data_IF_333160767325
#
_entry.id   IF_333160767325
#
_cell.length_a   1.000
_cell.length_b   1.000
_cell.length_c   1.000
_cell.angle_alpha   90.00
_cell.angle_beta   90.00
_cell.angle_gamma   90.00
#
_symmetry.space_group_name_H-M   'P 1'
#
loop_
_entity.id
_entity.type
_entity.pdbx_description
1 polymer ?
#
# COMPACT_ATOMS: atom_id res chain seq x y z
N UNK A 1 26.43 -18.53 -13.30
CA UNK A 1 25.02 -17.67 -13.23
C UNK A 1 25.22 -17.17 -11.78
N UNK A 2 25.54 -15.69 -11.60
CA UNK A 2 25.32 -14.56 -9.89
C UNK A 2 23.42 -15.36 -9.62
N UNK A 3 22.88 -15.75 -8.75
CA UNK A 3 21.74 -15.17 -8.10
C UNK A 3 21.54 -14.38 -8.21
N UNK A 4 20.24 -14.05 -8.14
CA UNK A 4 19.57 -12.87 -8.62
C UNK A 4 19.48 -12.15 -7.10
N UNK A 5 20.13 -10.75 -6.58
CA UNK A 5 20.29 -10.51 -5.27
C UNK A 5 19.30 -9.84 -5.08
N UNK A 6 18.80 -9.64 -3.78
CA UNK A 6 17.76 -8.49 -2.91
C UNK A 6 18.52 -7.30 -3.06
N UNK A 7 18.33 -6.45 -3.80
CA UNK A 7 18.92 -4.75 -3.84
C UNK A 7 18.74 -4.22 -2.61
N UNK A 8 17.61 -4.51 -2.07
CA UNK A 8 17.35 -3.41 -0.45
C UNK A 8 15.92 -4.23 -0.05
N UNK A 9 16.57 -5.06 1.02
CA UNK A 9 15.86 -5.39 1.85
C UNK A 9 16.21 -4.90 3.63
N UNK A 10 15.32 -3.32 4.22
CA UNK A 10 16.07 -3.37 5.49
C UNK A 10 15.63 -4.14 6.40
N UNK A 11 16.23 -4.50 7.23
CA UNK A 11 16.00 -5.51 8.06
C UNK A 11 15.06 -4.46 9.16
N UNK A 12 13.92 -5.34 9.97
CA UNK A 12 13.00 -4.47 10.67
C UNK A 12 13.82 -4.37 12.33
N UNK A 13 13.13 -3.20 12.48
CA UNK A 13 14.13 -2.61 14.20
C UNK A 13 14.71 -1.60 14.03
N UNK A 14 14.82 -0.26 14.45
CA UNK A 14 15.91 1.07 14.26
C UNK A 14 17.09 0.44 14.53
N UNK A 15 17.74 -0.53 15.57
CA UNK A 15 19.03 -0.79 15.76
C UNK A 15 19.54 -1.97 14.41
N UNK A 16 18.90 -2.38 13.90
CA UNK A 16 19.43 -3.21 12.80
C UNK A 16 19.24 -2.75 11.63
N UNK A 17 18.41 -1.38 11.65
CA UNK A 17 18.17 -0.33 10.20
C UNK A 17 19.09 0.03 10.54
N UNK A 18 19.81 0.67 11.86
CA UNK A 18 21.09 1.75 11.51
C UNK A 18 22.04 1.14 11.54
N UNK A 19 22.59 -0.07 12.26
CA UNK A 19 23.37 -0.94 11.61
C UNK A 19 23.81 -1.43 10.33
N UNK A 20 22.83 -1.21 9.38
CA UNK A 20 22.70 -1.82 7.77
C UNK A 20 22.95 -0.45 7.14
N UNK A 21 22.24 0.66 7.85
CA UNK A 21 22.76 2.11 7.60
C UNK A 21 24.23 2.51 7.32
N UNK A 22 24.87 1.92 8.83
CA UNK A 22 26.35 2.49 8.49
C UNK A 22 27.55 1.07 7.91
N UNK A 23 27.20 0.17 7.74
CA UNK A 23 27.56 -0.64 6.65
C UNK A 23 27.30 -0.01 5.61
N UNK A 24 26.49 0.32 4.88
CA UNK A 24 26.04 0.92 3.31
C UNK A 24 27.15 2.23 3.01
N UNK A 25 26.95 3.20 4.45
CA UNK A 25 27.87 4.43 4.53
C UNK A 25 29.44 3.43 4.47
N UNK A 26 30.06 2.52 5.16
CA UNK A 26 31.51 2.19 4.83
C UNK A 26 31.64 1.43 3.45
N UNK A 27 30.37 1.22 2.14
CA UNK A 27 30.44 0.81 0.83
C UNK A 27 31.47 1.77 0.06
N UNK A 28 32.33 1.50 -0.93
CA UNK A 28 32.87 2.06 -2.12
C UNK A 28 31.30 2.78 -2.86
N UNK A 29 31.90 4.03 -3.80
CA UNK A 29 30.81 4.07 -4.65
C UNK A 29 30.50 2.87 -5.37
N UNK A 30 31.60 2.08 -5.87
CA UNK A 30 31.80 1.13 -6.98
C UNK A 30 30.83 -0.16 -6.53
N UNK A 31 31.03 -0.30 -5.24
CA UNK A 31 30.44 -1.65 -4.63
C UNK A 31 28.84 -1.35 -4.59
N UNK A 32 28.39 0.31 -4.40
CA UNK A 32 27.13 0.88 -3.76
C UNK A 32 26.52 0.48 -5.38
N UNK A 33 27.14 0.89 -6.39
CA UNK A 33 26.86 0.68 -7.65
C UNK A 33 26.01 -0.37 -8.40
N UNK A 34 27.72 -1.73 -7.81
CA UNK A 34 27.54 -2.50 -8.18
C UNK A 34 26.38 -3.61 -7.66
N UNK A 35 25.88 -3.48 -6.68
CA UNK A 35 25.06 -4.00 -5.53
C UNK A 35 23.50 -3.00 -5.92
N UNK A 36 22.90 -2.23 -6.57
CA UNK A 36 22.30 -1.12 -7.30
C UNK A 36 22.02 -1.64 -8.37
N UNK A 37 22.36 -2.54 -9.22
CA UNK A 37 21.68 -3.02 -10.27
C UNK A 37 20.74 -3.66 -10.79
N UNK A 38 19.50 -2.47 -11.77
CA UNK A 38 18.51 -2.97 -12.04
C UNK A 38 18.26 -3.83 -12.26
N UNK A 39 19.15 -4.97 -13.29
CA UNK A 39 19.33 -5.78 -13.99
C UNK A 39 19.70 -7.45 -13.28
N UNK A 40 20.15 -7.36 -12.22
CA UNK A 40 20.20 -8.23 -10.91
C UNK A 40 19.79 -8.43 -9.78
N UNK A 41 18.57 -7.15 -10.10
CA UNK A 41 17.93 -7.40 -8.53
C UNK A 41 15.90 -7.45 -8.63
N UNK A 42 15.75 -7.92 -7.82
CA UNK A 42 14.83 -8.92 -8.01
C UNK A 42 13.54 -8.38 -6.85
N UNK A 43 12.44 -8.37 -6.94
CA UNK A 43 11.48 -8.01 -5.52
C UNK A 43 11.08 -8.78 -4.67
N UNK A 44 12.27 -8.44 -3.32
CA UNK A 44 11.90 -9.74 -2.11
C UNK A 44 10.32 -10.10 -1.82
N UNK A 45 9.81 -10.61 -2.05
CA UNK A 45 8.71 -11.76 -1.57
C UNK A 45 8.60 -12.25 0.27
N UNK A 46 9.56 -12.21 0.71
CA UNK A 46 9.98 -13.05 1.84
C UNK A 46 9.74 -11.73 3.15
N UNK A 47 9.01 -10.90 2.97
CA UNK A 47 9.71 -9.94 3.87
C UNK A 47 8.45 -10.21 5.25
N UNK A 48 9.07 -10.55 6.36
CA UNK A 48 7.88 -9.93 7.52
C UNK A 48 6.80 -9.34 7.65
N UNK A 49 5.79 -10.43 8.26
CA UNK A 49 4.63 -10.26 8.00
C UNK A 49 4.04 -10.51 9.97
N UNK A 50 3.23 -9.80 10.31
CA UNK A 50 2.63 -9.70 11.51
C UNK A 50 0.74 -10.20 11.44
N UNK A 51 0.56 -11.45 12.00
CA UNK A 51 -0.89 -11.62 11.37
C UNK A 51 -1.98 -10.66 12.80
N UNK A 52 -2.34 -10.31 11.95
CA UNK A 52 -3.13 -9.04 12.74
C UNK A 52 -4.78 -9.54 12.89
N UNK A 53 -4.97 -10.91 12.42
CA UNK A 53 -6.31 -11.76 12.61
C UNK A 53 -7.54 -11.77 11.45
N UNK A 54 -7.06 -10.73 10.48
CA UNK A 54 -8.45 -11.13 9.68
C UNK A 54 -7.82 -12.01 8.32
N UNK A 55 -7.11 -12.14 8.29
CA UNK A 55 -6.38 -13.51 7.37
C UNK A 55 -5.15 -14.05 7.92
N UNK A 56 -4.87 -15.21 7.63
CA UNK A 56 -3.74 -16.13 7.48
C UNK A 56 -2.30 -15.33 7.02
N UNK A 57 -1.07 -15.47 7.23
CA UNK A 57 -0.15 -15.12 6.65
C UNK A 57 -0.27 -15.42 5.12
N UNK A 58 -0.63 -16.77 5.38
CA UNK A 58 -0.54 -17.00 3.44
C UNK A 58 -0.88 -16.18 2.56
N UNK A 59 -1.94 -15.79 3.46
CA UNK A 59 -3.53 -14.76 2.79
C UNK A 59 -2.52 -13.45 2.27
N UNK A 60 -2.35 -13.17 3.13
CA UNK A 60 -1.43 -11.99 3.74
C UNK A 60 -0.37 -11.87 2.29
N UNK A 61 0.62 -12.68 2.72
CA UNK A 61 1.88 -13.05 1.43
C UNK A 61 1.21 -13.30 -0.16
N UNK A 62 -0.14 -13.82 -0.20
CA UNK A 62 -0.92 -13.69 -1.46
C UNK A 62 -0.93 -12.73 -1.88
N UNK A 63 -1.42 -11.33 -0.78
CA UNK A 63 -2.02 -10.00 -1.06
C UNK A 63 -0.81 -9.23 -1.70
N UNK A 64 0.81 -9.44 -1.33
CA UNK A 64 1.66 -9.17 -1.69
C UNK A 64 2.55 -8.06 -0.31
N UNK A 65 2.07 -8.59 0.87
CA UNK A 65 2.29 -7.78 2.20
C UNK A 65 3.41 -7.92 2.48
N UNK A 66 4.35 -9.69 2.13
CA UNK A 66 5.71 -9.57 1.72
C UNK A 66 6.83 -8.79 1.25
N UNK A 67 6.53 -7.91 0.35
CA UNK A 67 6.76 -7.23 -0.61
C UNK A 67 7.02 -5.84 -0.17
N UNK A 68 6.76 -5.42 1.12
CA UNK A 68 6.64 -4.58 1.24
C UNK A 68 7.73 -4.30 2.98
N UNK A 69 8.12 -3.44 3.34
CA UNK A 69 9.04 -3.20 4.62
C UNK A 69 7.88 -3.19 5.46
N UNK A 70 8.11 -4.50 6.31
CA UNK A 70 6.96 -4.34 7.83
C UNK A 70 6.95 -2.92 8.75
N UNK A 71 7.87 -2.76 9.17
CA UNK A 71 8.32 -1.56 10.10
C UNK A 71 7.97 -0.16 9.58
N UNK A 72 7.15 -0.18 8.54
CA UNK A 72 7.21 1.24 7.89
C UNK A 72 5.94 1.38 6.84
N UNK A 73 5.36 0.05 6.79
CA UNK A 73 3.55 -0.28 6.51
C UNK A 73 2.85 -0.78 6.80
N UNK A 74 3.40 -2.02 7.51
CA UNK A 74 2.91 -3.39 8.15
C UNK A 74 1.50 -3.18 8.99
N UNK A 75 1.47 -2.56 10.18
CA UNK A 75 0.35 -1.61 10.70
C UNK A 75 -0.59 -1.05 10.47
N UNK A 76 0.39 0.00 9.49
CA UNK A 76 -0.83 1.12 8.76
C UNK A 76 -1.27 0.03 7.74
N UNK A 77 -1.24 -0.80 7.21
CA UNK A 77 -1.74 -1.79 6.29
C UNK A 77 -3.04 -2.62 7.25
N UNK A 78 -2.82 -2.96 8.34
CA UNK A 78 -3.68 -3.60 9.55
C UNK A 78 -4.92 -2.72 9.71
N UNK A 79 -4.26 -1.09 10.27
CA UNK A 79 -4.91 -0.83 10.86
C UNK A 79 -6.02 -0.09 9.36
N UNK A 80 -5.47 0.08 8.43
CA UNK A 80 -6.09 0.68 7.22
C UNK A 80 -7.34 -0.64 6.82
N UNK A 81 -7.06 -1.86 6.48
CA UNK A 81 -7.98 -3.11 6.45
C UNK A 81 -9.09 -3.47 7.44
N UNK A 82 -8.27 -3.06 8.60
CA UNK A 82 -9.72 -3.27 9.79
C UNK A 82 -10.66 -2.09 9.98
N UNK A 83 -9.81 -0.90 9.57
CA UNK A 83 -10.88 0.22 9.76
C UNK A 83 -11.73 0.31 8.54
N UNK A 84 -11.62 -0.21 7.24
CA UNK A 84 -12.50 0.19 6.06
C UNK A 84 -13.16 -1.32 6.26
N UNK A 85 -13.39 -2.43 6.94
CA UNK A 85 -14.04 -3.42 7.58
C UNK A 85 -14.78 -3.50 8.94
N UNK A 86 -14.81 -2.68 9.31
CA UNK A 86 -15.01 -2.36 10.73
C UNK A 86 -16.27 -0.78 10.74
N UNK A 87 -17.12 -0.99 10.12
CA UNK A 87 -17.90 0.66 9.83
C UNK A 87 -18.76 1.02 11.30
N UNK A 88 -19.29 -0.58 11.64
CA UNK A 88 -20.23 -0.22 12.38
C UNK A 88 -19.67 -1.58 13.68
N UNK A 89 -19.84 -1.14 14.94
CA UNK A 89 -19.84 -2.51 16.14
C UNK A 89 -21.18 -2.58 17.11
N UNK A 90 -20.96 -3.84 17.90
CA UNK A 90 -22.50 -4.26 18.39
C UNK A 90 -21.36 -4.03 19.70
N UNK A 91 -22.64 -3.37 20.86
CA UNK A 91 -22.42 -2.95 22.06
C UNK A 91 -22.92 -4.32 22.89
N UNK A 92 -22.37 -4.06 23.76
CA UNK A 92 -23.10 -5.79 24.63
C UNK A 92 -24.57 -5.64 24.89
N UNK A 93 -25.54 -4.13 25.16
CA UNK A 93 -26.51 -4.40 25.02
C UNK A 93 -27.53 -4.97 23.35
N UNK A 94 -26.57 -4.99 22.45
CA UNK A 94 -27.14 -5.34 21.36
C UNK A 94 -27.19 -4.67 20.28
N UNK A 95 -27.28 -3.39 20.59
CA UNK A 95 -27.12 -1.94 20.14
C UNK A 95 -25.98 -2.07 18.69
N UNK A 96 -26.42 -1.58 17.53
CA UNK A 96 -25.55 -1.23 16.42
C UNK A 96 -24.85 0.20 16.22
N UNK A 97 -23.89 0.56 16.63
CA UNK A 97 -23.49 1.71 16.80
C UNK A 97 -22.30 2.23 15.69
N UNK A 98 -21.97 3.25 14.98
CA UNK A 98 -20.17 3.68 14.42
C UNK A 98 -19.85 3.41 15.23
N UNK A 99 -18.66 2.81 14.70
CA UNK A 99 -17.19 2.67 15.46
C UNK A 99 -16.90 3.50 15.38
N UNK A 100 -15.65 3.83 16.57
CA UNK A 100 -14.80 5.34 16.98
C UNK A 100 -14.00 5.79 16.14
N UNK A 101 -13.59 5.17 15.69
CA UNK A 101 -12.95 5.52 14.10
C UNK A 101 -13.59 6.58 13.30
N UNK A 102 -14.72 6.06 12.88
CA UNK A 102 -15.13 6.88 12.03
C UNK A 102 -16.37 7.71 12.37
N UNK A 103 -16.47 7.67 13.70
CA UNK A 103 -17.21 8.84 14.55
C UNK A 103 -16.09 9.86 14.58
N UNK A 104 -14.77 9.62 14.59
CA UNK A 104 -13.58 10.42 14.80
C UNK A 104 -13.49 11.43 12.82
N UNK A 105 -13.41 10.81 11.82
CA UNK A 105 -13.80 10.88 10.61
C UNK A 105 -15.27 11.79 10.73
N UNK A 106 -15.93 11.68 10.98
CA UNK A 106 -17.34 12.32 11.14
C UNK A 106 -16.86 13.56 11.44
N UNK A 107 -16.26 14.02 12.93
CA UNK A 107 -16.29 14.88 13.16
C UNK A 107 -14.96 15.80 12.79
N UNK A 108 -14.19 15.44 12.19
CA UNK A 108 -13.33 15.82 11.89
C UNK A 108 -13.01 17.24 10.99
N UNK A 109 -12.83 18.09 11.45
CA UNK A 109 -12.62 19.47 10.76
C UNK A 109 -11.91 19.60 9.56
N UNK A 110 -13.01 19.55 8.34
CA UNK A 110 -12.69 19.31 7.09
C UNK A 110 -11.55 20.83 6.45
N UNK A 111 -11.86 22.09 7.43
CA UNK A 111 -11.16 22.97 6.82
C UNK A 111 -9.53 22.84 6.83
N UNK A 112 -8.85 21.96 8.07
CA UNK A 112 -8.12 21.73 8.27
C UNK A 112 -7.16 21.02 7.32
N UNK A 113 -7.60 20.46 5.96
CA UNK A 113 -7.52 19.70 4.91
C UNK A 113 -8.06 20.25 3.76
N UNK A 114 -8.39 21.52 3.81
CA UNK A 114 -8.56 22.09 2.36
C UNK A 114 -9.79 21.77 2.06
N UNK A 115 -10.55 21.19 2.98
CA UNK A 115 -11.82 20.02 2.21
C UNK A 115 -13.32 20.77 2.44
N UNK A 116 -13.04 22.18 2.41
CA UNK A 116 -14.28 23.17 2.87
C UNK A 116 -15.90 22.94 2.33
N UNK A 117 -15.45 22.79 1.05
CA UNK A 117 -16.66 22.53 0.02
C UNK A 117 -17.24 21.12 0.40
N UNK A 118 -16.81 20.12 0.85
CA UNK A 118 -17.06 18.55 0.88
C UNK A 118 -18.05 18.79 2.47
N UNK A 119 -19.11 18.07 2.03
CA UNK A 119 -19.95 17.46 2.90
C UNK A 119 -19.33 16.68 4.09
N UNK A 120 -19.86 16.94 5.49
CA UNK A 120 -19.85 15.69 6.67
C UNK A 120 -20.25 13.92 5.58
N UNK A 121 -19.16 13.04 6.21
CA UNK A 121 -19.79 11.73 6.00
C UNK A 121 -20.51 11.54 6.55
N UNK A 122 -21.87 11.23 5.76
CA UNK A 122 -23.39 10.72 6.20
C UNK A 122 -23.49 9.38 7.14
N UNK A 123 -24.06 9.20 7.86
CA UNK A 123 -24.22 7.76 8.29
C UNK A 123 -25.04 6.65 6.90
N UNK A 124 -25.61 7.96 6.48
CA UNK A 124 -26.29 6.62 5.12
C UNK A 124 -25.07 5.88 3.87
N UNK A 125 -23.97 7.21 4.11
CA UNK A 125 -22.79 6.37 3.29
C UNK A 125 -22.04 5.64 4.14
N UNK A 126 -22.02 5.91 4.90
CA UNK A 126 -21.58 4.74 6.09
C UNK A 126 -22.66 3.67 6.02
N UNK A 127 -23.67 3.38 5.85
CA UNK A 127 -24.53 1.90 5.87
C UNK A 127 -24.09 1.52 4.43
N UNK A 128 -23.66 2.65 3.08
CA UNK A 128 -23.41 1.81 2.23
C UNK A 128 -21.98 1.49 1.38
N UNK A 129 -21.18 2.01 2.55
CA UNK A 129 -19.80 1.54 2.50
C UNK A 129 -19.32 0.17 3.71
N UNK A 130 -20.46 0.21 4.11
CA UNK A 130 -20.11 -1.42 4.88
C UNK A 130 -20.87 -2.46 4.43
N UNK A 131 -21.14 -1.90 3.19
CA UNK A 131 -21.51 -3.43 2.25
C UNK A 131 -20.39 -3.92 1.46
N UNK A 132 -19.50 -3.21 1.05
CA UNK A 132 -18.35 -3.85 0.32
C UNK A 132 -16.95 -4.12 1.34
N UNK A 133 -16.78 -5.24 0.92
CA UNK A 133 -15.59 -5.90 1.52
C UNK A 133 -14.53 -5.26 0.99
N UNK A 134 -13.44 -4.53 2.37
CA UNK A 134 -11.87 -4.01 1.69
C UNK A 134 -10.92 -4.59 1.69
N UNK A 135 -10.74 -5.63 0.68
CA UNK A 135 -9.61 -6.22 1.20
C UNK A 135 -7.96 -4.93 0.87
N UNK A 136 -6.91 -5.24 1.19
CA UNK A 136 -6.07 -4.35 1.37
C UNK A 136 -5.07 -5.17 0.67
N UNK A 137 -4.18 -4.68 -0.45
CA UNK A 137 -2.98 -5.55 -0.86
C UNK A 137 -1.69 -4.80 -1.20
N UNK A 138 -0.62 -5.14 -1.09
CA UNK A 138 0.30 -4.44 -1.52
C UNK A 138 1.26 -4.95 -2.54
N UNK A 139 2.14 -3.82 -3.37
CA UNK A 139 2.79 -4.01 -4.57
C UNK A 139 4.30 -3.80 -4.45
N UNK A 140 4.78 -4.26 -4.06
CA UNK A 140 6.42 -4.20 -4.05
C UNK A 140 6.59 -3.92 -5.79
N UNK A 141 7.75 -3.14 -6.26
CA UNK A 141 8.37 -2.85 -7.97
C UNK A 141 10.04 -2.72 -8.04
N UNK A 142 10.76 -2.99 -8.42
CA UNK A 142 12.37 -2.55 -8.75
C UNK A 142 12.46 -1.18 -8.99
N UNK A 143 12.52 -0.47 -7.76
CA UNK A 143 12.63 0.89 -7.89
C UNK A 143 13.85 1.44 -8.31
N UNK A 144 14.55 0.21 -8.90
CA UNK A 144 16.00 0.94 -9.79
C UNK A 144 15.15 1.10 -11.53
N UNK A 145 14.50 0.98 -11.81
CA UNK A 145 13.79 -0.08 -13.04
C UNK A 145 12.75 1.69 -13.01
N UNK A 146 12.35 1.72 -14.90
CA UNK A 146 11.90 2.21 -15.27
C UNK A 146 10.51 2.66 -14.30
N UNK A 147 9.59 3.76 -13.99
CA UNK A 147 8.05 3.37 -13.36
C UNK A 147 7.36 2.72 -14.29
N UNK A 148 7.50 3.03 -15.89
CA UNK A 148 6.28 2.28 -17.00
C UNK A 148 6.26 0.50 -16.77
N UNK A 149 7.17 0.13 -16.20
CA UNK A 149 7.80 -1.15 -15.79
C UNK A 149 7.29 -1.90 -14.10
N UNK A 150 7.10 -0.52 -13.31
CA UNK A 150 6.36 -1.05 -11.80
C UNK A 150 5.17 -0.73 -12.37
N UNK A 151 4.69 0.16 -13.49
CA UNK A 151 3.08 0.18 -13.26
C UNK A 151 2.49 -0.52 -14.36
N UNK A 152 3.26 -1.60 -15.37
CA UNK A 152 3.08 -2.67 -15.97
C UNK A 152 2.73 -3.94 -14.60
N UNK A 153 3.64 -3.86 -14.09
CA UNK A 153 3.78 -5.10 -13.06
C UNK A 153 2.23 -4.87 -11.85
N UNK A 154 1.90 -3.54 -11.57
CA UNK A 154 0.75 -3.27 -10.67
C UNK A 154 -0.31 -3.42 -11.67
N UNK A 155 -0.23 -3.20 -12.94
CA UNK A 155 -1.07 -3.73 -13.85
C UNK A 155 -1.77 -5.25 -13.65
N UNK A 156 -0.95 -6.04 -13.68
CA UNK A 156 -1.33 -7.65 -13.61
C UNK A 156 -1.39 -7.92 -12.57
N UNK A 157 -0.72 -7.32 -11.80
CA UNK A 157 -1.37 -7.77 -10.26
C UNK A 157 -2.72 -7.98 -10.24
N UNK A 158 -2.89 -6.40 -10.18
CA UNK A 158 -4.71 -5.62 -10.13
C UNK A 158 -5.76 -6.56 -11.48
N UNK A 159 -5.29 -6.99 -12.55
CA UNK A 159 -6.12 -7.69 -13.09
C UNK A 159 -5.67 -9.12 -12.61
N UNK A 160 -5.57 -9.38 -12.44
CA UNK A 160 -5.27 -10.86 -11.35
C UNK A 160 -6.39 -10.77 -10.08
N UNK A 161 -6.11 -10.18 -8.97
CA UNK A 161 -7.10 -9.60 -8.00
C UNK A 161 -8.43 -9.63 -8.33
N UNK A 162 -8.78 -8.81 -9.45
CA UNK A 162 -10.11 -8.38 -10.05
C UNK A 162 -10.81 -9.44 -10.63
N UNK A 163 -9.72 -10.29 -11.16
CA UNK A 163 -10.61 -11.93 -12.25
C UNK A 163 -10.74 -12.70 -10.52
N UNK A 164 -9.80 -13.28 -9.60
CA UNK A 164 -10.29 -13.70 -8.31
C UNK A 164 -11.40 -13.52 -7.77
N UNK A 165 -11.74 -11.87 -6.98
CA UNK A 165 -12.72 -11.90 -7.10
C UNK A 165 -14.04 -11.88 -7.47
N UNK A 166 -13.98 -11.51 -8.99
CA UNK A 166 -15.27 -11.24 -9.63
C UNK A 166 -15.47 -13.35 -10.00
N UNK A 167 -14.60 -14.25 -9.35
CA UNK A 167 -14.53 -15.33 -9.64
C UNK A 167 -15.75 -16.24 -8.31
N UNK A 168 -15.52 -15.15 -6.97
CA UNK A 168 -16.28 -15.26 -5.90
C UNK A 168 -17.74 -15.17 -5.51
N UNK A 169 -18.43 -16.50 -5.73
CA UNK A 169 -19.64 -16.06 -5.77
C UNK A 169 -20.44 -14.64 -4.75
N UNK A 170 -21.21 -13.79 -5.08
CA UNK A 170 -21.82 -12.70 -4.75
C UNK A 170 -20.39 -11.45 -4.40
N UNK A 171 -19.49 -11.73 -4.96
CA UNK A 171 -18.79 -10.62 -5.15
C UNK A 171 -18.88 -10.33 -6.92
N UNK A 172 -18.63 -8.72 -6.68
CA UNK A 172 -18.38 -7.60 -7.78
C UNK A 172 -17.27 -7.15 -7.47
N UNK A 173 -16.13 -6.98 -8.40
CA UNK A 173 -14.97 -5.87 -8.13
C UNK A 173 -14.56 -5.72 -9.92
N UNK A 174 -14.80 -4.52 -10.09
CA UNK A 174 -14.39 -3.79 -11.16
C UNK A 174 -13.09 -2.58 -11.51
N UNK A 175 -13.26 -2.23 -10.15
CA UNK A 175 -12.32 -0.96 -9.67
C UNK A 175 -11.08 -1.32 -8.72
N UNK A 176 -10.50 -0.37 -8.14
CA UNK A 176 -9.53 -0.47 -7.16
C UNK A 176 -9.91 1.29 -7.20
N UNK A 177 -9.46 0.56 -5.21
CA UNK A 177 -8.71 2.41 -5.23
C UNK A 177 -6.91 2.37 -4.68
N UNK A 178 -6.38 2.70 -5.28
CA UNK A 178 -4.78 3.06 -4.85
C UNK A 178 -4.55 4.04 -4.03
N UNK A 179 -3.50 3.57 -3.35
CA UNK A 179 -2.76 4.12 -1.61
C UNK A 179 -1.27 4.01 -2.38
N UNK A 180 -0.93 5.54 -2.75
CA UNK A 180 0.75 5.37 -2.43
C UNK A 180 1.21 6.47 -2.13
N UNK A 181 3.01 6.00 -1.25
CA UNK A 181 3.25 7.08 -0.61
C UNK A 181 4.76 7.55 -1.54
N UNK A 182 5.09 8.38 -1.58
CA UNK A 182 6.76 8.63 -2.33
C UNK A 182 6.31 8.36 -3.74
N UNK A 183 7.46 7.97 -4.09
CA UNK A 183 7.94 7.58 -5.43
C UNK A 183 6.44 6.46 -6.48
N UNK A 184 5.92 5.91 -5.43
CA UNK A 184 4.82 4.89 -5.86
C UNK A 184 3.67 5.78 -6.34
N UNK A 185 3.65 7.29 -6.30
CA UNK A 185 2.69 8.02 -6.80
C UNK A 185 2.91 8.39 -8.34
N UNK A 186 4.16 8.44 -8.90
CA UNK A 186 4.80 8.01 -10.17
C UNK A 186 4.27 6.85 -10.56
N UNK A 187 4.40 5.61 -10.54
CA UNK A 187 3.90 4.38 -10.58
C UNK A 187 2.35 4.50 -10.65
N UNK A 188 1.32 4.57 -9.63
CA UNK A 188 0.09 4.80 -9.23
C UNK A 188 -0.41 5.68 -10.80
N UNK A 189 0.78 7.07 -11.09
CA UNK A 189 -0.25 7.66 -11.95
C UNK A 189 0.07 7.07 -13.54
N UNK A 190 1.31 6.68 -13.70
CA UNK A 190 1.07 5.94 -14.58
C UNK A 190 0.78 5.35 -15.31
N UNK A 191 -0.22 3.57 -14.19
CA UNK A 191 -0.95 3.33 -14.15
C UNK A 191 -2.46 3.85 -14.67
N UNK A 192 -2.63 4.75 -13.73
CA UNK A 192 -4.42 5.29 -14.00
C UNK A 192 -4.32 5.88 -15.21
N UNK A 193 -3.64 6.81 -15.79
CA UNK A 193 -3.48 7.10 -17.35
C UNK A 193 -3.69 6.00 -18.20
N UNK A 194 -3.02 4.76 -18.13
CA UNK A 194 -3.58 3.76 -19.16
C UNK A 194 -4.53 2.37 -18.72
N UNK A 195 -5.26 2.52 -17.55
CA UNK A 195 -6.19 2.26 -17.26
C UNK A 195 -7.30 2.86 -16.04
N UNK A 196 -7.57 4.11 -16.96
CA UNK A 196 -8.65 4.70 -15.99
C UNK A 196 -10.07 4.33 -15.92
N UNK A 197 -10.22 3.06 -16.66
CA UNK A 197 -11.97 2.50 -16.19
C UNK A 197 -11.37 1.25 -15.15
N UNK A 198 -10.44 1.15 -14.45
CA UNK A 198 -10.02 -0.19 -13.66
C UNK A 198 -9.58 1.39 -11.95
N UNK A 199 -9.78 2.21 -12.07
CA UNK A 199 -9.45 3.30 -10.87
C UNK A 199 -10.23 4.02 -10.31
N UNK A 200 -10.98 3.49 -8.65
CA UNK A 200 -12.16 4.23 -8.30
C UNK A 200 -11.61 5.12 -7.87
N UNK A 201 -10.56 5.79 -7.53
CA UNK A 201 -10.17 7.06 -6.50
C UNK A 201 -8.38 6.88 -6.43
N UNK A 202 -7.85 7.63 -6.52
CA UNK A 202 -6.28 7.63 -6.27
C UNK A 202 -5.85 8.59 -4.64
N UNK A 203 -5.35 7.84 -3.94
CA UNK A 203 -4.59 8.73 -2.78
C UNK A 203 -3.16 9.04 -2.75
N UNK A 204 -2.49 10.10 -2.78
CA UNK A 204 -1.21 10.37 -3.05
C UNK A 204 -0.82 10.94 -1.37
N UNK A 205 0.39 9.97 -0.70
CA UNK A 205 1.50 10.65 0.48
C UNK A 205 2.37 11.16 -0.33
N UNK A 206 2.65 12.40 -0.24
CA UNK A 206 4.42 13.05 -0.51
C UNK A 206 4.42 12.45 -1.69
N UNK A 207 3.80 12.66 -2.58
CA UNK A 207 4.19 12.36 -3.86
C UNK A 207 5.29 13.55 -5.04
N UNK A 208 6.66 13.21 -5.23
CA UNK A 208 7.44 13.84 -5.77
C UNK A 208 7.13 14.46 -7.14
N UNK A 209 5.92 15.04 -7.01
CA UNK A 209 5.25 15.45 -8.48
C UNK A 209 5.99 16.39 -9.36
N UNK A 210 6.59 17.35 -8.89
CA UNK A 210 7.90 18.01 -8.84
C UNK A 210 9.10 17.76 -9.42
N UNK A 211 9.55 16.66 -8.84
CA UNK A 211 10.64 16.06 -8.81
C UNK A 211 11.28 16.25 -7.09
N UNK A 212 12.50 15.52 -6.51
CA UNK A 212 13.35 15.47 -5.55
C UNK A 212 14.47 16.20 -6.00
N UNK A 213 15.20 17.12 -4.70
CA UNK A 213 15.98 17.61 -4.73
C UNK A 213 16.86 17.17 -4.41
N UNK A 214 17.00 15.86 -3.33
CA UNK A 214 17.72 14.74 -2.59
C UNK A 214 18.32 14.17 -3.55
N UNK A 215 17.63 13.89 -4.85
CA UNK A 215 17.94 13.58 -5.96
C UNK A 215 19.41 13.40 -7.02
N UNK A 216 19.48 15.16 -6.73
CA UNK A 216 20.50 16.00 -7.49
C UNK A 216 21.90 16.51 -6.46
N UNK A 217 22.00 15.65 -5.22
CA UNK A 217 22.94 15.56 -4.36
C UNK A 217 24.31 14.19 -4.92
#
# INVERSE_FOLDING_TARGET
DKPSEIAWRPPNGSVEGYNQAKEWEKRSPKLRQALLDPDNTEIDDGGDIEVGGFASEEQYRARGWGEIHWDSYGEWLQTLEESLNRTFVRKADGNRVIAAHWQSVIRADRGSWDARDLAALSEAELEKSAQYHYPVYAVGYNWLRCNSEAAARLARRIDTWIAEWKARPGYQCDKVILISHSMGGLVCRAYAKRHPDKVLGIIHGVQPAVGAPLAYR
#
